data_IF_033171773708
#
_entry.id   IF_033171773708
#
_cell.length_a   1.000
_cell.length_b   1.000
_cell.length_c   1.000
_cell.angle_alpha   90.00
_cell.angle_beta   90.00
_cell.angle_gamma   90.00
#
_symmetry.space_group_name_H-M   'P 1'
#
loop_
_entity.id
_entity.type
_entity.pdbx_description
1 polymer ?
#
# COMPACT_ATOMS: atom_id res chain seq x y z
N UNK A 1 6.64 -16.20 -9.74
CA UNK A 1 7.11 -16.33 -8.42
C UNK A 1 6.92 -17.35 -7.53
N UNK A 2 8.43 -18.01 -6.71
CA UNK A 2 7.46 -18.95 -5.51
C UNK A 2 7.47 -18.37 -4.47
N UNK A 3 6.84 -17.68 -3.67
CA UNK A 3 6.67 -16.77 -2.32
C UNK A 3 6.36 -17.55 -0.86
N UNK A 4 7.48 -17.80 -0.46
CA UNK A 4 7.15 -18.12 0.65
C UNK A 4 6.69 -17.64 1.81
N UNK A 5 5.44 -18.29 2.72
CA UNK A 5 5.03 -17.43 4.08
C UNK A 5 3.77 -16.56 3.46
N UNK A 6 2.95 -16.33 4.15
CA UNK A 6 1.73 -15.25 4.29
C UNK A 6 2.59 -14.07 3.73
N UNK A 7 2.24 -13.30 2.72
CA UNK A 7 1.97 -11.48 2.93
C UNK A 7 1.40 -11.08 3.14
N UNK A 8 0.84 -9.97 4.74
CA UNK A 8 -0.12 -9.47 5.11
C UNK A 8 0.03 -7.97 4.43
N UNK A 9 -0.78 -7.26 3.85
CA UNK A 9 -0.23 -5.94 3.24
C UNK A 9 -1.85 -5.10 3.39
N UNK A 10 -1.31 -3.79 3.62
CA UNK A 10 -2.56 -3.05 4.33
C UNK A 10 -1.28 -1.68 3.72
N UNK A 11 -2.88 -0.70 3.40
CA UNK A 11 -2.35 0.25 3.14
C UNK A 11 -2.67 1.46 4.26
N UNK A 12 -1.62 2.00 4.67
CA UNK A 12 -2.03 3.07 5.47
C UNK A 12 -3.49 3.84 5.78
N UNK A 13 -3.38 4.09 7.30
CA UNK A 13 -4.53 4.95 7.64
C UNK A 13 -4.55 6.28 6.40
N UNK A 14 -6.24 6.56 6.79
CA UNK A 14 -6.48 8.22 6.19
C UNK A 14 -5.16 9.08 6.97
N UNK A 15 -4.90 10.12 6.12
CA UNK A 15 -3.82 11.33 6.21
C UNK A 15 -4.81 12.66 5.40
N UNK A 16 -4.25 13.73 6.15
CA UNK A 16 -4.64 15.04 6.09
C UNK A 16 -4.73 15.03 4.25
N UNK A 17 -3.75 14.70 3.69
CA UNK A 17 -3.97 14.81 2.07
C UNK A 17 -4.97 14.24 1.59
N UNK A 18 -5.28 12.70 1.85
CA UNK A 18 -6.59 12.01 1.62
C UNK A 18 -7.33 12.72 2.11
N UNK A 19 -7.63 13.34 3.00
CA UNK A 19 -8.88 13.83 3.93
C UNK A 19 -9.04 15.14 2.69
N UNK A 20 -8.04 15.98 2.33
CA UNK A 20 -7.89 17.36 1.44
C UNK A 20 -8.00 16.91 -0.02
N UNK A 21 -8.05 15.45 -0.47
CA UNK A 21 -7.95 15.58 -1.83
C UNK A 21 -6.95 15.58 -2.63
N UNK A 22 -5.69 15.59 -1.91
CA UNK A 22 -4.52 16.13 -2.22
C UNK A 22 -2.94 14.74 -2.88
N UNK A 23 -2.57 15.41 -3.76
CA UNK A 23 -1.90 14.04 -4.27
C UNK A 23 -0.95 13.91 -3.30
N UNK A 24 -0.15 12.96 -2.88
CA UNK A 24 0.67 12.66 -1.75
C UNK A 24 1.57 12.28 -2.22
N UNK A 25 1.75 11.02 -3.44
CA UNK A 25 2.92 10.40 -3.80
C UNK A 25 4.21 9.88 -3.03
N UNK A 26 5.10 9.84 -3.29
CA UNK A 26 6.10 9.54 -2.33
C UNK A 26 6.95 10.64 -0.74
N UNK A 27 5.75 11.94 -1.06
CA UNK A 27 5.88 12.50 -0.04
C UNK A 27 5.65 11.69 1.20
N UNK A 28 6.71 12.21 2.57
CA UNK A 28 7.07 11.61 3.62
C UNK A 28 6.55 12.38 4.77
N UNK A 29 5.79 13.56 4.64
CA UNK A 29 5.82 14.44 5.32
C UNK A 29 3.51 14.48 5.47
N UNK A 30 3.11 13.67 5.67
CA UNK A 30 1.87 13.70 5.45
C UNK A 30 1.09 12.44 6.87
N UNK A 31 0.65 13.57 7.87
CA UNK A 31 0.54 12.48 8.95
C UNK A 31 -0.85 12.05 8.72
N UNK A 32 -1.55 11.01 9.88
CA UNK A 32 -2.25 10.47 10.27
C UNK A 32 -3.36 11.69 10.63
N UNK A 33 -5.04 11.36 10.13
CA UNK A 33 -6.21 12.04 10.61
C UNK A 33 -6.72 11.19 12.24
N UNK A 34 -7.25 11.42 12.45
CA UNK A 34 -7.73 10.85 13.70
C UNK A 34 -9.00 9.66 13.04
N UNK A 35 -9.62 9.12 12.21
CA UNK A 35 -10.10 8.20 11.19
C UNK A 35 -8.85 7.81 10.57
N UNK A 36 -7.51 7.95 10.44
CA UNK A 36 -6.33 7.28 10.18
C UNK A 36 -5.93 6.40 11.36
N UNK A 37 -5.97 6.79 12.45
CA UNK A 37 -5.77 6.25 13.58
C UNK A 37 -6.63 5.38 13.72
N UNK A 38 -8.08 5.75 13.96
CA UNK A 38 -8.82 4.72 14.46
C UNK A 38 -8.56 2.81 13.49
N UNK A 39 -8.42 4.01 11.88
CA UNK A 39 -8.24 2.78 10.63
C UNK A 39 -7.52 1.43 10.71
N UNK A 40 -6.22 2.30 11.55
CA UNK A 40 -4.82 1.75 11.73
C UNK A 40 -5.23 0.78 13.67
N UNK A 41 -5.62 1.52 14.10
CA UNK A 41 -6.43 0.31 15.52
C UNK A 41 -6.87 -0.86 15.05
N UNK A 42 -8.07 -0.62 14.27
CA UNK A 42 -9.24 -1.74 14.04
C UNK A 42 -8.08 -2.55 12.64
N UNK A 43 -6.88 -2.14 11.79
CA UNK A 43 -6.46 -3.20 11.38
C UNK A 43 -5.42 -4.49 12.30
N UNK A 44 -4.81 -3.52 13.08
CA UNK A 44 -4.35 -4.08 14.41
C UNK A 44 -5.01 -5.02 15.07
N UNK A 45 -6.07 -4.47 15.71
CA UNK A 45 -6.61 -5.67 16.06
C UNK A 45 -7.35 -7.27 15.66
N UNK A 46 -7.69 -6.62 14.19
CA UNK A 46 -8.21 -7.38 13.23
C UNK A 46 -6.48 -8.85 12.85
N UNK A 47 -5.72 -8.14 13.06
CA UNK A 47 -4.32 -8.96 12.49
C UNK A 47 -4.13 -9.70 13.98
N UNK A 48 -4.20 -8.87 14.95
CA UNK A 48 -4.05 -9.82 16.36
C UNK A 48 -5.07 -11.09 16.51
N UNK A 49 -6.18 -10.81 16.05
CA UNK A 49 -7.40 -11.78 16.31
C UNK A 49 -7.00 -13.06 15.06
N UNK A 50 -6.01 -12.68 13.71
CA UNK A 50 -5.65 -13.39 12.95
C UNK A 50 -4.54 -14.59 13.03
N UNK A 51 -3.58 -13.90 14.02
CA UNK A 51 -2.54 -14.65 14.65
C UNK A 51 -2.70 -15.74 15.23
N UNK A 52 -2.10 -16.70 14.83
CA UNK A 52 -2.20 -17.72 16.54
C UNK A 52 -1.06 -17.27 17.53
N UNK A 53 -1.61 -17.83 18.54
CA UNK A 53 -0.77 -17.93 19.96
C UNK A 53 0.68 -18.22 19.34
N UNK A 54 2.15 -17.53 19.48
CA UNK A 54 3.28 -18.13 19.21
C UNK A 54 3.98 -17.19 17.85
N UNK A 55 2.32 -17.20 16.93
CA UNK A 55 2.91 -16.66 15.64
C UNK A 55 3.91 -15.45 15.48
N UNK A 56 5.15 -15.27 15.01
CA UNK A 56 5.33 -13.73 14.79
C UNK A 56 5.63 -13.47 12.96
N UNK A 57 6.01 -12.08 12.81
CA UNK A 57 5.82 -11.14 11.75
C UNK A 57 6.70 -11.08 11.42
N UNK A 58 7.96 -10.49 10.10
CA UNK A 58 8.79 -10.06 9.55
C UNK A 58 7.86 -8.40 9.39
N UNK A 59 8.65 -7.51 9.95
CA UNK A 59 7.79 -6.23 9.25
C UNK A 59 8.23 -5.48 8.72
N UNK A 60 7.99 -4.53 7.36
CA UNK A 60 8.15 -4.58 6.09
C UNK A 60 7.20 -3.41 5.84
N UNK A 61 7.93 -1.94 6.03
CA UNK A 61 7.08 -0.81 6.08
C UNK A 61 7.78 -0.10 4.61
N UNK A 62 6.96 0.91 4.31
CA UNK A 62 7.40 2.03 3.56
C UNK A 62 7.72 3.36 4.69
N UNK A 63 8.69 4.12 4.14
CA UNK A 63 9.31 4.71 5.00
C UNK A 63 9.02 6.01 5.11
N UNK A 64 7.78 6.31 4.70
CA UNK A 64 6.67 7.31 4.78
C UNK A 64 6.56 7.32 6.15
N UNK A 65 6.12 8.79 6.52
CA UNK A 65 4.92 9.15 8.30
C UNK A 65 3.88 8.23 8.63
N UNK A 66 3.31 8.70 7.36
CA UNK A 66 1.65 8.01 7.42
C UNK A 66 1.76 6.44 7.48
N UNK A 67 2.58 5.34 6.86
CA UNK A 67 2.97 3.93 6.82
C UNK A 67 3.61 3.73 8.17
N UNK A 68 4.24 4.27 8.33
CA UNK A 68 5.46 4.36 9.99
C UNK A 68 4.66 4.47 11.10
N UNK A 69 3.28 5.47 11.09
CA UNK A 69 2.56 5.93 12.09
C UNK A 69 1.44 4.35 11.89
N UNK A 70 1.01 4.20 10.68
CA UNK A 70 0.16 3.04 10.98
C UNK A 70 0.66 1.88 11.45
N UNK A 71 1.67 1.16 11.07
CA UNK A 71 2.70 0.92 11.63
C UNK A 71 2.72 0.46 13.08
N UNK A 72 3.33 1.66 13.90
CA UNK A 72 3.01 1.43 15.14
C UNK A 72 2.18 1.20 15.80
N UNK A 73 0.85 1.92 15.11
CA UNK A 73 -0.67 1.05 16.25
C UNK A 73 -0.81 -0.20 16.19
N UNK A 74 0.02 -0.60 15.01
CA UNK A 74 -0.64 -2.26 14.71
C UNK A 74 0.43 -3.02 15.26
N UNK A 75 1.55 -2.57 15.36
CA UNK A 75 2.66 -3.41 16.33
C UNK A 75 2.21 -3.46 17.86
N UNK A 76 1.91 -2.29 17.93
CA UNK A 76 1.17 -2.71 20.00
C UNK A 76 0.30 -3.85 19.73
N UNK A 77 -0.37 -4.09 18.89
CA UNK A 77 -1.77 -4.95 18.99
C UNK A 77 -1.11 -6.65 19.23
N UNK A 78 -0.27 -6.45 18.15
CA UNK A 78 0.84 -7.31 18.39
C UNK A 78 1.60 -7.95 19.01
N UNK A 79 2.09 -6.66 19.64
CA UNK A 79 3.23 -7.08 20.42
C UNK A 79 4.70 -6.93 19.94
N UNK A 80 5.29 -6.74 18.71
CA UNK A 80 5.97 -6.26 18.18
C UNK A 80 6.77 -5.54 18.42
N UNK A 81 8.14 -5.54 18.38
CA UNK A 81 9.08 -4.67 18.61
C UNK A 81 8.98 -3.82 17.27
N UNK A 82 8.39 -2.49 17.06
CA UNK A 82 8.62 -1.32 16.64
C UNK A 82 10.10 -1.10 15.86
N UNK A 83 11.20 -1.33 16.56
CA UNK A 83 12.87 -0.78 16.06
C UNK A 83 12.95 -2.46 15.59
N UNK A 84 12.31 -3.11 15.48
CA UNK A 84 12.52 -4.34 14.76
C UNK A 84 12.26 -4.25 13.06
N UNK A 85 11.69 -3.46 12.72
CA UNK A 85 10.98 -3.14 11.59
C UNK A 85 11.91 -2.44 10.19
N UNK A 86 11.54 -3.26 9.06
CA UNK A 86 12.74 -3.32 8.35
C UNK A 86 12.05 -1.78 7.29
N UNK A 87 13.08 -0.97 6.89
CA UNK A 87 12.22 0.05 6.32
C UNK A 87 12.34 -0.26 4.61
N UNK A 88 11.83 -0.20 4.11
CA UNK A 88 12.27 -0.74 2.68
C UNK A 88 11.76 0.35 1.68
N UNK A 89 12.45 1.24 1.15
CA UNK A 89 11.83 2.07 -0.11
C UNK A 89 11.08 1.64 -1.16
N UNK A 90 11.55 0.63 -1.76
CA UNK A 90 11.01 0.03 -2.83
C UNK A 90 8.65 -0.11 -2.58
N UNK A 91 9.04 -0.17 -1.31
CA UNK A 91 7.41 0.05 -1.05
C UNK A 91 6.97 1.61 -1.20
N UNK A 92 7.44 2.95 -1.73
CA UNK A 92 7.14 3.68 -2.07
C UNK A 92 5.55 3.58 -2.30
N UNK A 93 5.02 4.83 -2.35
CA UNK A 93 3.53 4.91 -3.03
C UNK A 93 4.39 5.51 -4.51
N UNK A 94 3.65 5.51 -5.55
CA UNK A 94 3.70 5.97 -6.66
C UNK A 94 4.41 7.71 -6.85
N UNK A 95 5.81 7.66 -7.13
CA UNK A 95 5.89 9.16 -7.24
C UNK A 95 5.22 10.21 -8.51
N UNK A 96 4.53 10.86 -8.10
CA UNK A 96 3.54 11.86 -9.06
C UNK A 96 4.33 12.80 -9.38
N UNK A 97 5.87 13.47 -9.01
CA UNK A 97 6.53 14.21 -9.84
C UNK A 97 5.51 15.54 -9.29
N UNK A 98 5.47 16.37 -10.28
CA UNK A 98 5.07 17.76 -10.22
C UNK A 98 3.70 17.89 -9.90
N UNK A 99 2.63 16.30 -9.94
CA UNK A 99 1.60 16.67 -9.48
C UNK A 99 1.82 16.78 -7.30
N UNK A 100 3.04 16.62 -6.81
CA UNK A 100 2.60 16.55 -5.61
C UNK A 100 2.49 17.77 -4.80
N UNK A 101 1.30 17.21 -3.89
CA UNK A 101 1.26 18.20 -2.90
C UNK A 101 -0.08 19.24 -3.45
N UNK A 102 -0.52 19.23 -4.99
CA UNK A 102 -1.70 19.55 -5.66
C UNK A 102 -2.81 18.95 -5.27
N UNK A 103 -4.06 19.32 -5.56
CA UNK A 103 -5.69 18.60 -5.49
C UNK A 103 -5.66 18.32 -6.58
N UNK A 104 -6.26 16.99 -6.72
CA UNK A 104 -6.76 16.58 -7.81
C UNK A 104 -7.75 17.18 -8.77
N UNK A 105 -8.55 18.48 -8.20
CA UNK A 105 -9.87 19.32 -8.85
C UNK A 105 -8.42 20.39 -9.70
N UNK A 106 -7.19 20.65 -8.83
CA UNK A 106 -6.36 21.50 -9.37
C UNK A 106 -5.38 21.24 -10.77
N UNK A 107 -5.45 19.82 -10.81
CA UNK A 107 -4.52 19.05 -11.73
C UNK A 107 -5.50 18.65 -13.19
N UNK A 108 -7.22 18.81 -12.70
CA UNK A 108 -7.77 18.23 -13.64
C UNK A 108 -8.38 19.51 -14.20
N UNK A 109 -8.49 20.42 -14.13
CA UNK A 109 -8.90 21.88 -14.47
C UNK A 109 -7.49 22.01 -15.19
N UNK A 110 -6.40 22.01 -14.93
CA UNK A 110 -5.58 22.03 -15.96
C UNK A 110 -5.23 21.33 -17.13
N UNK A 111 -5.41 19.86 -16.99
CA UNK A 111 -5.16 18.69 -18.02
C UNK A 111 -6.35 18.30 -18.47
N UNK A 112 -7.44 18.14 -17.91
CA UNK A 112 -8.63 17.37 -18.35
C UNK A 112 -8.25 15.94 -17.22
N UNK A 113 -9.26 15.38 -17.55
CA UNK A 113 -9.24 14.09 -16.92
C UNK A 113 -7.94 13.22 -16.75
N UNK A 114 -7.78 13.09 -15.32
CA UNK A 114 -6.46 11.95 -15.07
C UNK A 114 -6.62 10.54 -14.37
N UNK A 115 -7.76 10.31 -14.66
CA UNK A 115 -8.14 9.13 -13.86
C UNK A 115 -9.02 7.92 -14.76
N UNK A 116 -8.13 6.92 -15.18
CA UNK A 116 -9.54 5.79 -16.02
C UNK A 116 -10.46 5.37 -14.33
N UNK A 117 -11.75 5.72 -14.90
CA UNK A 117 -13.12 5.25 -14.12
C UNK A 117 -13.48 4.18 -14.18
N UNK A 118 -13.01 3.13 -14.82
CA UNK A 118 -13.25 1.68 -14.69
C UNK A 118 -12.21 1.21 -13.25
N UNK A 119 -11.03 1.85 -13.99
CA UNK A 119 -9.66 0.94 -12.77
C UNK A 119 -9.59 2.16 -11.36
N UNK A 120 -9.86 3.07 -12.08
CA UNK A 120 -9.11 4.25 -10.49
C UNK A 120 -7.91 4.37 -10.54
N UNK A 121 -7.45 4.47 -11.70
CA UNK A 121 -5.83 4.37 -11.96
C UNK A 121 -5.47 5.63 -13.20
N UNK A 122 -4.61 6.24 -13.15
CA UNK A 122 -3.96 7.73 -13.75
C UNK A 122 -3.80 6.63 -15.23
N UNK A 123 -4.71 7.93 -15.72
CA UNK A 123 -4.88 7.40 -17.23
C UNK A 123 -3.69 8.17 -18.02
N UNK A 124 -3.02 8.89 -17.40
CA UNK A 124 -1.59 10.02 -18.21
C UNK A 124 -0.40 9.75 -16.67
N UNK A 125 0.98 9.40 -17.47
CA UNK A 125 2.01 9.90 -16.66
C UNK A 125 2.32 10.69 -15.77
N UNK A 126 2.37 10.84 -14.12
CA UNK A 126 2.34 12.77 -13.83
C UNK A 126 4.18 12.66 -14.22
N UNK A 127 3.92 14.01 -14.49
CA UNK A 127 5.49 14.65 -14.97
C UNK A 127 6.32 14.53 -14.32
N UNK A 128 7.41 14.12 -14.42
CA UNK A 128 8.92 13.63 -13.84
C UNK A 128 8.19 12.55 -12.96
N UNK A 129 7.21 11.50 -12.84
CA UNK A 129 6.78 11.14 -12.19
C UNK A 129 6.99 9.45 -12.30
N UNK A 130 6.79 8.41 -11.74
CA UNK A 130 6.86 6.99 -11.60
C UNK A 130 5.48 6.91 -12.55
N UNK A 131 5.81 5.14 -13.29
CA UNK A 131 4.34 4.91 -13.78
C UNK A 131 4.17 3.54 -13.07
N UNK A 132 3.31 2.71 -13.62
CA UNK A 132 2.51 1.31 -12.64
C UNK A 132 3.92 -0.16 -13.42
N UNK A 133 4.60 0.32 -14.70
CA UNK A 133 5.57 -0.60 -14.49
C UNK A 133 7.01 -0.37 -14.07
N UNK A 134 7.08 1.17 -13.87
CA UNK A 134 8.44 1.08 -12.92
C UNK A 134 7.98 0.90 -11.08
N UNK A 135 7.08 0.98 -11.10
CA UNK A 135 6.19 0.27 -9.91
C UNK A 135 6.25 -1.02 -9.43
N UNK A 136 5.96 -1.61 -10.73
CA UNK A 136 6.28 -3.61 -10.74
C UNK A 136 7.59 -4.38 -10.60
N UNK A 137 8.70 -2.84 -11.49
CA UNK A 137 10.25 -3.60 -11.50
C UNK A 137 10.55 -3.41 -9.82
N UNK A 138 10.67 -2.08 -9.42
CA UNK A 138 11.02 -2.28 -8.23
C UNK A 138 10.23 -3.15 -6.91
N UNK A 139 9.25 -3.74 -7.02
CA UNK A 139 8.75 -4.53 -6.55
C UNK A 139 8.63 -6.27 -6.60
N UNK A 140 9.14 -6.40 -8.20
CA UNK A 140 9.88 -7.52 -8.72
C UNK A 140 10.98 -7.86 -7.96
N UNK A 141 12.07 -6.57 -8.33
CA UNK A 141 13.37 -6.82 -7.65
C UNK A 141 13.53 -7.19 -5.99
N UNK A 142 12.29 -6.40 -4.90
CA UNK A 142 12.14 -6.60 -4.26
C UNK A 142 11.77 -8.04 -3.75
N UNK A 143 10.76 -8.51 -4.35
CA UNK A 143 10.29 -9.77 -3.90
C UNK A 143 11.26 -10.89 -4.44
N UNK A 144 12.49 -10.93 -5.17
CA UNK A 144 13.33 -11.57 -5.68
C UNK A 144 13.99 -11.92 -4.46
N UNK A 145 14.57 -10.51 -4.33
CA UNK A 145 15.69 -10.42 -3.01
C UNK A 145 15.39 -10.86 -1.74
N UNK A 146 14.04 -10.91 -1.67
CA UNK A 146 13.22 -11.71 -0.66
C UNK A 146 12.58 -12.89 -0.68
N UNK A 147 12.69 -13.49 -1.72
CA UNK A 147 12.36 -14.76 -2.10
C UNK A 147 12.63 -15.78 -0.94
N UNK A 148 14.00 -15.99 -0.55
CA UNK A 148 14.51 -17.09 0.31
C UNK A 148 13.76 -17.16 1.77
N UNK A 149 12.73 -15.64 2.01
CA UNK A 149 12.15 -15.71 3.41
C UNK A 149 11.24 -16.37 3.57
N UNK A 150 10.89 -17.28 4.42
CA UNK A 150 9.89 -17.94 4.97
C UNK A 150 8.87 -17.95 5.87
N UNK A 151 9.62 -16.81 6.46
CA UNK A 151 8.56 -16.83 8.07
C UNK A 151 7.54 -15.50 7.00
N UNK A 152 6.25 -15.07 7.82
CA UNK A 152 5.00 -14.59 7.62
C UNK A 152 5.56 -13.14 7.74
N UNK A 153 5.31 -12.03 6.62
CA UNK A 153 5.33 -10.53 6.70
C UNK A 153 3.92 -9.95 6.83
N UNK A 154 4.18 -8.88 7.50
CA UNK A 154 3.65 -7.55 7.68
C UNK A 154 4.37 -6.74 6.41
N UNK A 155 3.47 -6.20 5.87
CA UNK A 155 3.98 -4.91 4.64
C UNK A 155 2.82 -3.79 5.03
N UNK A 156 3.55 -2.62 5.46
CA UNK A 156 2.53 -1.39 5.34
C UNK A 156 3.15 -0.73 4.47
N UNK A 157 2.19 -0.41 3.50
CA UNK A 157 2.15 0.65 2.20
C UNK A 157 1.16 1.63 1.81
N UNK A 158 1.19 1.73 0.27
CA UNK A 158 0.24 2.23 -0.23
C UNK A 158 -0.86 1.93 -1.29
N UNK A 159 -1.66 2.99 -1.21
CA UNK A 159 -2.99 2.76 -2.45
C UNK A 159 -2.67 2.24 -4.06
N UNK A 160 -1.61 3.03 -4.75
CA UNK A 160 -1.34 2.47 -5.82
C UNK A 160 -0.28 1.30 -5.90
N UNK A 161 0.81 1.53 -4.98
CA UNK A 161 1.67 0.95 -5.10
C UNK A 161 0.96 -0.77 -4.47
N UNK A 162 0.46 -0.67 -3.61
CA UNK A 162 -0.13 -2.31 -2.81
C UNK A 162 -1.15 -2.86 -4.32
N UNK A 163 -2.02 -1.89 -5.21
CA UNK A 163 -2.61 -2.82 -6.36
C UNK A 163 -1.43 -3.24 -7.04
N UNK A 164 -0.17 -3.40 -7.19
CA UNK A 164 0.84 -3.71 -7.96
C UNK A 164 1.24 -4.79 -7.36
N UNK A 165 1.57 -4.37 -5.96
CA UNK A 165 2.37 -5.97 -5.00
C UNK A 165 1.27 -7.09 -5.10
N UNK A 166 0.00 -6.91 -4.68
CA UNK A 166 -1.00 -7.55 -5.06
C UNK A 166 -0.99 -8.36 -6.55
N UNK A 167 -1.13 -7.83 -7.32
CA UNK A 167 -1.07 -8.31 -8.91
C UNK A 167 0.43 -9.00 -9.03
N UNK A 168 0.93 -8.70 -8.48
CA UNK A 168 2.55 -9.66 -8.69
C UNK A 168 2.19 -10.95 -8.33
N UNK A 169 1.93 -10.67 -6.76
CA UNK A 169 2.03 -11.99 -6.20
C UNK A 169 0.88 -13.00 -6.17
N UNK A 170 -0.34 -12.15 -6.74
CA UNK A 170 -1.64 -12.88 -7.53
C UNK A 170 -1.48 -13.69 -8.82
N UNK A 171 -0.33 -13.02 -9.71
CA UNK A 171 0.53 -14.04 -10.61
C UNK A 171 -0.41 -13.15 -11.38
N UNK A 172 -1.30 -12.00 -11.63
CA UNK A 172 -2.39 -11.27 -12.73
C UNK A 172 -1.57 -10.93 -14.15
N UNK A 173 -2.55 -10.80 -15.15
CA UNK A 173 -1.98 -10.36 -16.28
C UNK A 173 -1.58 -9.32 -16.41
N UNK A 174 -0.31 -8.20 -17.27
CA UNK A 174 -0.21 -6.83 -17.39
C UNK A 174 -1.37 -6.53 -18.01
N UNK A 175 -1.49 -5.39 -17.53
CA UNK A 175 -2.62 -4.61 -18.39
C UNK A 175 -2.12 -3.39 -18.80
N UNK A 176 -2.70 -2.99 -20.02
CA UNK A 176 -2.89 -2.06 -20.69
C UNK A 176 -3.42 -0.52 -20.23
N UNK A 177 -2.72 0.34 -20.48
CA UNK A 177 -1.80 0.95 -20.70
C UNK A 177 -0.84 1.04 -19.49
N UNK A 178 -1.04 0.52 -18.49
CA UNK A 178 -0.19 0.51 -17.62
C UNK A 178 1.18 -0.24 -16.97
N UNK A 179 0.77 -1.31 -18.05
CA UNK A 179 2.07 -2.19 -18.55
C UNK A 179 2.80 -3.10 -16.96
N UNK A 180 1.32 -3.39 -16.07
CA UNK A 180 1.67 -3.68 -15.07
C UNK A 180 0.82 -4.25 -14.31
N UNK A 181 0.74 -5.95 -13.61
CA UNK A 181 -0.35 -6.46 -12.85
C UNK A 181 -1.20 -5.52 -12.12
N UNK A 182 -2.56 -5.39 -11.97
CA UNK A 182 -2.83 -4.54 -11.01
C UNK A 182 -3.81 -5.37 -10.51
N UNK A 183 -4.07 -5.32 -9.48
CA UNK A 183 -5.40 -6.02 -8.11
C UNK A 183 -6.10 -4.69 -8.26
N UNK A 184 -7.78 -5.31 -7.80
CA UNK A 184 -9.00 -3.86 -7.85
C UNK A 184 -8.45 -2.96 -7.09
N UNK A 185 -9.27 -1.97 -6.36
CA UNK A 185 -8.73 -0.95 -5.26
C UNK A 185 -9.47 -1.64 -4.41
N UNK A 186 -9.38 -1.67 -3.11
CA UNK A 186 -10.05 -1.52 -1.95
C UNK A 186 -10.17 -0.27 -1.43
N UNK A 187 -10.79 -0.47 -0.28
CA UNK A 187 -11.44 0.83 0.57
C UNK A 187 -10.21 0.86 1.76
N UNK A 188 -9.79 2.28 2.06
CA UNK A 188 -8.92 2.81 3.11
C UNK A 188 -9.10 1.97 4.29
N UNK A 189 -8.54 1.81 4.98
CA UNK A 189 -8.41 0.92 6.45
C UNK A 189 -8.45 -0.98 6.13
N UNK A 190 -8.58 -0.97 4.87
CA UNK A 190 -8.40 -2.62 4.73
C UNK A 190 -6.98 -3.22 4.38
N UNK A 191 -7.06 -4.44 5.11
CA UNK A 191 -5.85 -5.13 5.30
C UNK A 191 -6.41 -6.65 4.38
N UNK A 192 -5.58 -7.39 3.93
CA UNK A 192 -5.14 -8.74 3.12
C UNK A 192 -4.35 -9.47 3.52
N UNK A 193 -4.33 -10.48 3.55
CA UNK A 193 -3.31 -11.88 3.58
C UNK A 193 -3.64 -12.67 2.12
N UNK A 194 -1.75 -12.38 1.02
CA UNK A 194 -1.58 -13.37 0.23
C UNK A 194 -0.71 -14.39 0.72
N UNK A 195 -1.15 -15.56 0.11
CA UNK A 195 -0.68 -17.00 0.72
C UNK A 195 -0.75 -18.25 -0.93
N UNK A 196 -0.22 -18.29 -1.41
CA UNK A 196 0.15 -19.33 -2.52
C UNK A 196 -1.12 -18.88 -3.81
N UNK A 197 -0.32 -17.28 -4.15
CA UNK A 197 -1.16 -16.85 -5.02
C UNK A 197 -2.74 -16.53 -5.10
N UNK A 198 -3.19 -16.46 -3.73
CA UNK A 198 -4.72 -16.59 -2.94
C UNK A 198 -4.90 -15.52 -2.17
N UNK A 199 -5.74 -14.33 -2.64
CA UNK A 199 -6.24 -13.57 -1.63
C UNK A 199 -7.18 -13.50 -0.14
N UNK A 200 -7.31 -13.18 0.55
CA UNK A 200 -8.09 -13.18 1.10
C UNK A 200 -8.06 -11.88 2.59
N UNK A 201 -9.33 -11.16 2.44
CA UNK A 201 -9.67 -10.21 3.53
C UNK A 201 -9.31 -10.31 4.81
N UNK A 202 -8.50 -9.95 5.43
CA UNK A 202 -8.20 -9.71 6.89
C UNK A 202 -9.28 -8.89 8.09
N UNK A 203 -9.30 -7.65 7.19
CA UNK A 203 -10.43 -6.98 7.93
C UNK A 203 -10.36 -5.94 6.12
N UNK A 204 -11.90 -5.90 6.11
CA UNK A 204 -12.86 -5.03 4.97
C UNK A 204 -12.71 -3.73 5.70
N UNK A 205 -12.29 -2.67 5.10
CA UNK A 205 -12.28 -1.09 5.67
C UNK A 205 -13.28 -0.48 4.84
N UNK A 206 -13.85 0.58 5.46
CA UNK A 206 -14.83 1.33 5.32
C UNK A 206 -14.26 2.59 4.94
N UNK A 207 -13.14 3.22 4.55
CA UNK A 207 -12.90 4.17 3.65
C UNK A 207 -13.13 4.38 2.27
N UNK A 208 -12.87 5.79 1.54
CA UNK A 208 -12.81 6.25 0.66
C UNK A 208 -11.95 4.89 -0.70
N UNK A 209 -12.39 4.66 -1.48
CA UNK A 209 -11.82 4.38 -2.94
C UNK A 209 -10.89 5.03 -3.40
N UNK A 210 -10.71 6.73 -3.54
CA UNK A 210 -9.61 7.44 -4.08
C UNK A 210 -8.33 7.30 -3.24
N UNK A 211 -7.18 7.02 -4.25
CA UNK A 211 -5.53 6.57 -3.96
C UNK A 211 -5.37 7.60 -3.22
#
# INVERSE_FOLDING_TARGET
MNIKGRIFIARHGETVFNFAKRMQGDKLDTPLTRTGFAQADAMGAALADWLKPGETLQLWCSPSGRALQTLAVIAEHIGHDWHQTTHEPRLYEINVGDWAGRTYAEIMDDLGPIMDETHGLFSIRPPKGEWYDDIAQRLTDWLEETAHISEDRLVIMHGMSSRVLRGLLLGLPVTEPWKAPIAPSLPQGTMVVVENGQEQIVRQGGGGHLA
#
